data_IF_216192979879
#
_entry.id   IF_216192979879
#
_cell.length_a   1.000
_cell.length_b   1.000
_cell.length_c   1.000
_cell.angle_alpha   90.00
_cell.angle_beta   90.00
_cell.angle_gamma   90.00
#
_symmetry.space_group_name_H-M   'P 1'
#
loop_
_entity.id
_entity.type
_entity.pdbx_description
1 polymer ?
#
# COMPACT_ATOMS: atom_id res chain seq x y z
N UNK A 1 9.30 7.31 15.50
CA UNK A 1 9.11 6.25 14.16
C UNK A 1 7.91 6.42 13.86
N UNK A 2 7.52 6.71 12.71
CA UNK A 2 5.62 6.84 12.38
C UNK A 2 5.92 5.21 11.43
N UNK A 3 4.71 4.59 12.04
CA UNK A 3 4.36 3.48 10.90
C UNK A 3 3.06 3.83 10.03
N UNK A 4 3.45 3.40 8.63
CA UNK A 4 2.61 3.07 7.69
C UNK A 4 1.88 2.05 7.28
N UNK A 5 1.18 1.77 6.16
CA UNK A 5 0.87 0.69 5.62
C UNK A 5 1.20 1.24 3.86
N UNK A 6 1.72 0.65 3.54
CA UNK A 6 2.12 0.78 1.72
C UNK A 6 0.78 -0.03 1.14
N UNK A 7 0.19 0.47 0.85
CA UNK A 7 -0.87 -0.33 -0.38
C UNK A 7 -0.34 0.30 -2.20
N UNK A 8 -0.20 -0.93 -2.67
CA UNK A 8 0.37 -0.86 -3.91
C UNK A 8 -1.07 -1.75 -5.04
N UNK A 9 -1.10 -1.01 -6.22
CA UNK A 9 -2.49 -2.01 -6.77
C UNK A 9 -1.89 -2.34 -8.17
N UNK A 10 -1.46 -3.82 -8.38
CA UNK A 10 -0.68 -4.48 -9.51
C UNK A 10 -2.02 -4.33 -10.37
N UNK A 11 -1.11 -3.88 -11.52
CA UNK A 11 -1.73 -4.11 -12.84
C UNK A 11 -1.66 -5.05 -13.85
N UNK A 12 -2.08 -5.78 -14.09
CA UNK A 12 -1.65 -6.83 -15.28
C UNK A 12 -0.30 -6.58 -15.89
N UNK A 13 -0.41 -5.78 -16.42
CA UNK A 13 0.92 -4.96 -17.45
C UNK A 13 1.93 -4.42 -16.74
N UNK A 14 2.25 -4.38 -15.05
CA UNK A 14 3.35 -3.93 -14.38
C UNK A 14 4.18 -5.28 -13.87
N UNK A 15 5.09 -5.64 -14.73
CA UNK A 15 6.48 -6.69 -14.51
C UNK A 15 7.09 -6.26 -13.43
N UNK A 16 6.89 -5.06 -13.23
CA UNK A 16 7.98 -4.38 -12.08
C UNK A 16 7.42 -4.29 -10.61
N UNK A 17 6.19 -4.58 -10.26
CA UNK A 17 5.47 -4.00 -9.21
C UNK A 17 6.44 -4.24 -7.92
N UNK A 18 6.82 -5.80 -8.24
CA UNK A 18 7.38 -5.89 -6.72
C UNK A 18 8.99 -4.95 -6.22
N UNK A 19 9.71 -4.56 -7.59
CA UNK A 19 10.67 -3.43 -7.36
C UNK A 19 10.19 -2.53 -7.23
N UNK A 20 8.87 -1.77 -7.40
CA UNK A 20 8.55 -0.69 -6.66
C UNK A 20 7.78 -0.20 -5.52
N UNK A 21 7.77 -1.96 -5.33
CA UNK A 21 7.13 -1.51 -3.67
C UNK A 21 8.78 -1.56 -2.73
N UNK A 22 9.43 -2.40 -3.29
CA UNK A 22 10.69 -2.38 -2.45
C UNK A 22 11.81 -0.67 -2.56
N UNK A 23 10.99 -0.49 -3.50
CA UNK A 23 11.83 0.78 -3.63
C UNK A 23 10.53 1.80 -2.59
N UNK A 24 9.91 2.00 -2.26
CA UNK A 24 8.57 2.75 -1.80
C UNK A 24 8.95 1.97 -0.46
N UNK A 25 9.12 0.75 -0.02
CA UNK A 25 9.63 0.92 1.55
C UNK A 25 10.96 1.24 1.24
N UNK A 26 11.87 1.72 0.85
CA UNK A 26 13.19 2.06 1.24
C UNK A 26 12.96 3.41 1.21
N UNK A 27 12.44 4.28 0.43
CA UNK A 27 11.99 5.65 0.42
C UNK A 27 11.51 6.05 1.67
N UNK A 28 10.12 5.31 2.48
CA UNK A 28 9.10 5.46 3.67
C UNK A 28 10.51 5.02 4.37
N UNK A 29 11.91 3.99 4.64
CA UNK A 29 12.61 4.43 5.58
C UNK A 29 13.16 5.18 5.40
N UNK A 30 13.82 5.74 4.20
CA UNK A 30 15.04 7.18 4.23
C UNK A 30 14.29 8.41 5.14
N UNK A 31 12.93 8.22 5.23
CA UNK A 31 11.98 9.44 5.59
C UNK A 31 11.86 9.14 7.34
N UNK A 32 12.11 7.96 7.54
CA UNK A 32 11.96 7.31 9.14
C UNK A 32 10.71 7.02 9.49
N UNK A 33 9.88 6.41 8.55
CA UNK A 33 8.81 5.85 8.33
C UNK A 33 8.72 4.37 8.35
N UNK A 34 8.22 3.53 9.28
CA UNK A 34 8.44 2.45 9.53
C UNK A 34 7.27 1.77 8.49
N UNK A 35 7.77 0.55 7.82
CA UNK A 35 6.09 0.12 7.21
C UNK A 35 6.28 -1.37 7.70
N UNK A 36 4.88 -0.99 8.13
CA UNK A 36 4.18 -2.21 9.06
C UNK A 36 3.96 -2.79 8.37
N UNK A 37 3.07 -3.08 7.45
CA UNK A 37 3.01 -3.61 6.43
C UNK A 37 2.76 -3.42 5.25
N UNK A 38 2.42 -4.11 4.41
CA UNK A 38 1.89 -3.92 2.76
C UNK A 38 0.77 -4.51 2.05
N UNK A 39 0.09 -4.00 1.48
CA UNK A 39 -1.38 -4.25 1.41
C UNK A 39 -1.08 -4.97 -0.42
N UNK A 40 -1.74 -5.41 -1.24
CA UNK A 40 -1.36 -5.41 -2.79
C UNK A 40 -2.37 -6.18 -3.37
N UNK A 41 -3.32 -5.30 -4.05
CA UNK A 41 -4.41 -5.29 -4.87
C UNK A 41 -3.49 -5.51 -6.26
N UNK A 42 -4.44 -7.00 -6.98
CA UNK A 42 -3.96 -7.07 -8.27
C UNK A 42 -5.51 -6.67 -9.28
N UNK A 43 -5.60 -5.88 -10.25
CA UNK A 43 -6.69 -5.40 -10.83
C UNK A 43 -6.01 -5.39 -12.35
N UNK A 44 -7.28 -5.66 -13.49
CA UNK A 44 -7.04 -5.21 -14.82
C UNK A 44 -6.98 -3.79 -15.47
N UNK A 45 -7.62 -2.89 -14.18
CA UNK A 45 -7.45 -1.85 -14.70
C UNK A 45 -8.02 -0.76 -13.11
N UNK A 46 -7.64 0.20 -13.10
CA UNK A 46 -7.76 1.39 -11.42
C UNK A 46 -9.42 1.50 -11.52
N UNK A 47 -10.04 1.08 -10.53
CA UNK A 47 -11.24 1.81 -10.67
C UNK A 47 -11.16 3.26 -10.23
N UNK A 48 -12.43 4.26 -11.10
CA UNK A 48 -12.87 5.01 -11.29
C UNK A 48 -13.34 5.78 -9.96
N UNK A 49 -13.85 4.96 -9.22
CA UNK A 49 -14.34 5.61 -7.51
C UNK A 49 -13.26 5.32 -6.80
N UNK A 50 -12.29 4.17 -6.56
CA UNK A 50 -11.45 4.26 -5.90
C UNK A 50 -10.03 3.50 -6.36
N UNK A 51 -9.29 3.96 -5.76
CA UNK A 51 -7.76 3.49 -6.50
C UNK A 51 -7.94 2.18 -5.92
N UNK A 52 -8.05 1.49 -4.75
CA UNK A 52 -8.86 0.01 -4.62
C UNK A 52 -9.60 -0.71 -4.35
N UNK A 53 -10.16 -1.72 -4.44
CA UNK A 53 -11.76 -2.24 -4.59
C UNK A 53 -12.06 -1.76 -3.20
N UNK A 54 -13.44 -1.65 -2.81
CA UNK A 54 -14.08 -1.34 -1.45
C UNK A 54 -13.77 -2.24 -0.37
N UNK A 55 -14.06 -3.50 -0.95
CA UNK A 55 -13.18 -4.57 0.17
C UNK A 55 -11.84 -4.16 0.49
N UNK A 56 -10.61 -3.97 -0.16
CA UNK A 56 -9.25 -3.77 0.28
C UNK A 56 -9.31 -2.34 1.24
N UNK A 57 -10.14 -1.28 0.86
CA UNK A 57 -10.34 -0.31 1.68
C UNK A 57 -10.48 -0.45 2.92
N UNK A 58 -11.57 -1.25 3.35
CA UNK A 58 -11.91 -1.65 4.30
C UNK A 58 -10.98 -2.44 4.99
N UNK A 59 -10.01 -3.55 4.58
CA UNK A 59 -8.93 -4.52 5.05
C UNK A 59 -8.09 -3.39 5.36
N UNK A 60 -7.52 -2.24 4.60
CA UNK A 60 -6.51 -1.27 5.31
C UNK A 60 -7.07 -0.45 6.41
N UNK A 61 -7.96 -0.21 6.40
CA UNK A 61 -8.86 0.40 7.54
C UNK A 61 -8.81 -0.67 8.84
N UNK A 62 -9.30 -1.60 8.49
CA UNK A 62 -8.89 -2.51 9.96
C UNK A 62 -7.15 -2.99 10.14
N UNK A 63 -6.75 -3.09 8.97
CA UNK A 63 -5.09 -3.42 9.51
C UNK A 63 -4.46 -1.66 9.98
N UNK A 64 -5.38 -0.69 10.08
CA UNK A 64 -4.64 0.53 10.68
C UNK A 64 -5.09 0.57 11.86
N UNK A 65 -6.06 0.07 12.42
CA UNK A 65 -6.60 0.04 13.58
C UNK A 65 -5.75 -1.15 14.34
N UNK A 66 -5.58 -2.41 13.91
CA UNK A 66 -4.78 -3.44 14.59
C UNK A 66 -3.17 -3.06 14.76
N UNK A 67 -2.44 -2.15 14.13
CA UNK A 67 -1.60 -2.18 13.83
C UNK A 67 -0.74 -0.88 14.39
N UNK A 68 -1.76 0.13 14.47
CA UNK A 68 -1.55 1.19 15.17
C UNK A 68 -0.73 2.15 14.53
N UNK A 69 -0.92 1.94 13.20
CA UNK A 69 -0.57 3.02 12.06
C UNK A 69 -0.93 4.27 12.07
N UNK A 70 0.42 5.15 11.43
CA UNK A 70 -0.21 6.68 11.61
C UNK A 70 -0.87 7.64 10.20
N UNK A 71 -0.33 6.37 9.39
CA UNK A 71 -0.55 6.83 8.02
C UNK A 71 -0.47 5.40 6.78
N UNK A 72 -1.09 6.04 5.90
CA UNK A 72 -1.29 4.85 4.77
C UNK A 72 -0.70 5.56 2.97
N UNK A 73 0.35 5.00 2.52
CA UNK A 73 0.94 5.44 1.52
C UNK A 73 0.60 4.35 0.29
N UNK A 74 0.26 4.90 -0.53
CA UNK A 74 -0.38 4.56 -2.10
C UNK A 74 0.56 4.37 -3.04
N UNK A 75 0.74 3.97 -4.17
CA UNK A 75 1.99 3.57 -4.80
C UNK A 75 1.10 4.18 -6.24
#
# INVERSE_FOLDING_TARGET
MQKAILVGVNLNENLDFDHSMEELENLAEACEIEAATQVVQNLPMVNNAFYIGTGKVEEVKNLVSMLDADCVIFD
#
